data_IF_603471179827
#
_entry.id   IF_603471179827
#
_cell.length_a   1.000
_cell.length_b   1.000
_cell.length_c   1.000
_cell.angle_alpha   90.00
_cell.angle_beta   90.00
_cell.angle_gamma   90.00
#
_symmetry.space_group_name_H-M   'P 1'
#
loop_
_entity.id
_entity.type
_entity.pdbx_description
1 polymer ?
#
# COMPACT_ATOMS: atom_id res chain seq x y z
N UNK A 1 -19.85 -21.82 1.39
CA UNK A 1 -18.59 -21.09 2.43
C UNK A 1 -17.84 -20.34 1.25
N UNK A 2 -18.00 -18.69 1.64
CA UNK A 2 -17.72 -17.87 1.13
C UNK A 2 -17.93 -17.01 0.48
N UNK A 3 -18.96 -15.90 1.17
CA UNK A 3 -19.23 -14.38 1.29
C UNK A 3 -18.31 -13.84 2.64
N UNK A 4 -18.26 -14.28 3.51
CA UNK A 4 -18.02 -13.61 4.66
C UNK A 4 -16.43 -12.86 4.96
N UNK A 5 -15.80 -13.14 3.68
CA UNK A 5 -14.42 -13.06 3.64
C UNK A 5 -13.81 -11.88 3.16
N UNK A 6 -14.97 -11.33 2.17
CA UNK A 6 -14.74 -10.36 1.18
C UNK A 6 -15.31 -8.94 2.04
N UNK A 7 -16.13 -8.67 2.71
CA UNK A 7 -16.87 -7.78 3.24
C UNK A 7 -15.73 -7.09 4.49
N UNK A 8 -15.31 -8.37 5.17
CA UNK A 8 -13.87 -8.05 6.48
C UNK A 8 -13.24 -6.99 5.61
N UNK A 9 -12.33 -7.61 4.44
CA UNK A 9 -11.47 -7.29 3.79
C UNK A 9 -11.75 -5.65 3.30
N UNK A 10 -12.79 -5.33 2.84
CA UNK A 10 -13.36 -4.28 2.33
C UNK A 10 -14.01 -2.90 3.63
N UNK A 11 -14.34 -3.63 4.52
CA UNK A 11 -13.97 -2.45 5.91
C UNK A 11 -12.48 -2.09 6.28
N UNK A 12 -11.48 -3.54 6.27
CA UNK A 12 -10.45 -2.74 6.56
C UNK A 12 -10.01 -1.81 5.69
N UNK A 13 -10.36 -1.16 4.57
CA UNK A 13 -9.82 -0.41 3.55
C UNK A 13 -10.23 1.04 4.20
N UNK A 14 -11.43 0.88 4.90
CA UNK A 14 -12.10 1.92 5.07
C UNK A 14 -12.46 2.43 6.21
N UNK A 15 -11.29 1.30 7.55
CA UNK A 15 -11.27 2.13 8.66
C UNK A 15 -9.48 2.40 8.78
N UNK A 16 -9.77 3.73 9.73
CA UNK A 16 -8.56 4.35 10.38
C UNK A 16 -7.73 3.76 11.05
N UNK A 17 -6.88 3.20 11.20
CA UNK A 17 -5.79 2.59 11.58
C UNK A 17 -5.29 2.98 12.87
N UNK A 18 -5.71 4.83 13.40
CA UNK A 18 -5.63 5.20 14.65
C UNK A 18 -6.83 5.21 15.70
N UNK A 19 -7.62 5.09 15.07
CA UNK A 19 -8.87 4.81 16.04
C UNK A 19 -9.76 3.85 15.80
N UNK A 20 -9.31 2.83 14.80
CA UNK A 20 -9.77 1.73 14.45
C UNK A 20 -11.98 2.04 14.12
N UNK A 21 -11.95 3.16 13.84
CA UNK A 21 -13.41 3.52 13.47
C UNK A 21 -13.13 3.59 12.13
N UNK A 22 -14.76 3.69 11.18
CA UNK A 22 -14.32 4.10 9.64
C UNK A 22 -14.17 5.40 9.63
N UNK A 23 -13.05 6.09 8.46
CA UNK A 23 -12.86 7.18 8.24
C UNK A 23 -14.29 8.33 8.43
N UNK A 24 -13.85 9.22 9.16
CA UNK A 24 -14.51 10.43 9.97
C UNK A 24 -13.67 11.72 9.06
N UNK A 25 -14.65 12.53 8.21
CA UNK A 25 -13.82 13.61 7.76
C UNK A 25 -12.19 13.02 7.51
N UNK A 26 -11.72 11.58 6.14
CA UNK A 26 -10.59 10.96 5.93
C UNK A 26 -9.82 12.40 5.65
N UNK A 27 -8.22 12.67 6.13
CA UNK A 27 -7.08 13.28 5.36
C UNK A 27 -6.27 12.19 4.96
N UNK A 28 -5.49 12.31 3.80
CA UNK A 28 -5.10 11.73 2.76
C UNK A 28 -3.46 11.83 2.92
N UNK A 29 -2.75 11.36 3.66
CA UNK A 29 -1.41 12.31 3.56
C UNK A 29 -0.99 12.03 2.37
N UNK A 30 0.69 12.86 2.43
CA UNK A 30 1.30 12.39 1.10
C UNK A 30 2.14 11.26 0.87
N UNK A 31 2.19 10.66 1.55
CA UNK A 31 2.51 9.31 1.66
C UNK A 31 1.74 8.23 1.35
N UNK A 32 0.56 8.45 0.55
CA UNK A 32 -0.74 7.72 0.85
C UNK A 32 -1.78 7.29 1.60
N UNK A 33 -1.45 7.14 3.02
CA UNK A 33 -1.93 6.58 4.21
C UNK A 33 -3.19 7.75 4.46
N UNK A 34 -4.43 7.10 5.17
CA UNK A 34 -5.74 8.17 5.27
C UNK A 34 -5.94 7.95 6.71
N UNK A 35 -6.30 9.01 7.27
CA UNK A 35 -6.78 9.18 8.66
C UNK A 35 -7.94 10.01 9.06
N UNK A 36 -8.63 10.14 10.05
CA UNK A 36 -9.79 10.81 10.56
C UNK A 36 -8.97 12.12 10.76
N UNK A 37 -9.85 13.22 10.18
CA UNK A 37 -9.80 14.68 10.95
C UNK A 37 -9.20 14.68 11.99
N UNK A 38 -9.59 14.51 13.30
CA UNK A 38 -9.43 14.47 14.21
C UNK A 38 -8.17 13.33 14.61
N UNK A 39 -7.86 12.01 13.97
CA UNK A 39 -6.70 11.01 13.78
C UNK A 39 -5.47 12.23 13.29
N UNK A 40 -5.63 12.91 12.57
CA UNK A 40 -4.45 13.35 11.93
C UNK A 40 -3.38 14.68 12.70
N UNK A 41 -2.52 14.78 13.07
CA UNK A 41 -1.67 15.28 13.68
C UNK A 41 -0.62 16.40 13.07
N UNK A 42 -0.90 17.42 12.63
CA UNK A 42 0.08 18.14 12.59
C UNK A 42 0.55 18.90 13.59
N UNK A 43 2.13 19.55 13.02
CA UNK A 43 2.91 20.85 14.13
C UNK A 43 3.42 21.34 12.79
N UNK A 44 4.19 22.58 13.37
CA UNK A 44 4.14 23.97 12.72
C UNK A 44 6.16 23.40 12.55
N UNK A 45 6.37 23.76 11.58
CA UNK A 45 7.84 23.74 12.12
C UNK A 45 8.75 25.31 11.37
N UNK A 46 9.74 25.62 12.31
CA UNK A 46 10.24 27.00 12.90
C UNK A 46 10.85 27.66 10.67
N UNK A 47 10.69 26.97 9.96
CA UNK A 47 11.11 27.06 8.56
C UNK A 47 9.67 27.78 7.71
N UNK A 48 8.57 27.72 8.36
CA UNK A 48 7.16 27.98 7.62
C UNK A 48 6.60 26.88 6.87
N UNK A 49 6.90 25.88 7.34
CA UNK A 49 6.48 24.90 6.73
C UNK A 49 5.65 23.54 8.53
N UNK A 50 4.40 23.22 7.98
CA UNK A 50 3.51 22.13 8.17
C UNK A 50 4.15 20.78 8.23
N UNK A 51 4.28 19.88 9.04
CA UNK A 51 4.91 18.75 9.43
C UNK A 51 3.73 17.37 10.10
N UNK A 52 3.79 16.73 9.47
CA UNK A 52 3.08 15.34 10.10
C UNK A 52 4.14 13.81 9.97
N UNK A 53 4.26 13.26 11.26
CA UNK A 53 4.68 11.89 11.08
C UNK A 53 3.27 10.73 10.61
N UNK A 54 3.96 10.37 9.35
CA UNK A 54 2.72 8.80 9.42
C UNK A 54 2.84 7.53 10.39
N UNK A 55 1.06 7.86 11.25
CA UNK A 55 1.57 7.09 12.21
C UNK A 55 1.52 5.10 11.97
N UNK A 56 1.26 4.75 10.39
CA UNK A 56 1.61 3.71 9.82
C UNK A 56 3.09 3.45 9.20
N UNK A 57 3.59 4.60 8.60
CA UNK A 57 4.69 4.04 8.04
C UNK A 57 5.85 4.72 8.54
N UNK A 58 5.89 6.04 9.48
CA UNK A 58 6.58 6.88 9.89
C UNK A 58 7.13 7.87 9.11
N UNK A 59 6.97 7.97 7.99
CA UNK A 59 6.83 9.53 6.50
C UNK A 59 6.55 10.45 7.11
N UNK A 60 7.62 11.27 7.20
CA UNK A 60 7.42 12.67 7.01
C UNK A 60 7.44 13.42 6.24
N UNK A 61 5.83 13.68 6.12
CA UNK A 61 4.64 14.80 5.36
C UNK A 61 5.17 16.32 5.46
N UNK A 62 5.17 17.12 4.81
CA UNK A 62 5.59 18.46 4.68
C UNK A 62 4.72 19.40 3.57
N UNK A 63 4.15 19.86 4.43
CA UNK A 63 3.09 20.90 3.39
C UNK A 63 2.93 22.41 3.49
N UNK A 64 2.94 22.62 2.13
CA UNK A 64 3.71 24.35 2.23
C UNK A 64 2.31 25.13 2.32
N UNK A 65 2.79 25.58 3.57
CA UNK A 65 1.39 26.68 4.95
C UNK A 65 0.32 26.29 4.53
N UNK A 66 -0.46 25.15 4.06
CA UNK A 66 -1.65 24.72 4.05
C UNK A 66 -2.24 23.46 4.93
N UNK A 67 -3.17 23.36 5.69
CA UNK A 67 -3.72 22.03 5.94
C UNK A 67 -4.20 21.48 4.48
N UNK A 68 -4.10 19.95 5.07
CA UNK A 68 -4.45 19.16 4.05
C UNK A 68 -6.19 19.04 4.22
N UNK A 69 -6.63 19.06 2.88
CA UNK A 69 -8.08 18.91 2.74
C UNK A 69 -8.73 17.48 2.85
N UNK A 70 -10.04 17.74 3.12
CA UNK A 70 -10.73 16.11 3.09
C UNK A 70 -10.65 15.41 1.84
N UNK A 71 -10.35 14.05 2.08
CA UNK A 71 -10.59 13.36 0.97
C UNK A 71 -11.72 12.75 0.47
N UNK A 72 -12.11 13.53 -0.47
CA UNK A 72 -13.57 13.72 -0.69
C UNK A 72 -13.91 12.08 -1.39
N UNK A 73 -12.88 11.55 -1.96
CA UNK A 73 -13.19 9.99 -2.88
C UNK A 73 -13.29 9.18 -1.51
N UNK A 74 -12.51 9.33 -0.90
CA UNK A 74 -12.38 8.27 0.54
C UNK A 74 -13.71 8.19 1.86
N UNK A 75 -14.05 9.62 1.55
CA UNK A 75 -15.04 9.93 2.72
C UNK A 75 -16.92 9.17 1.38
N UNK A 76 -16.65 9.74 0.16
CA UNK A 76 -17.96 9.00 -0.43
C UNK A 76 -17.76 7.62 -0.61
N UNK A 77 -16.43 6.91 -0.68
CA UNK A 77 -16.69 5.59 -0.73
C UNK A 77 -17.14 4.61 0.76
N UNK A 78 -16.58 5.36 1.64
CA UNK A 78 -17.09 5.09 3.13
C UNK A 78 -18.57 5.24 3.44
N UNK A 79 -19.13 6.37 3.13
CA UNK A 79 -21.01 6.66 3.14
C UNK A 79 -21.29 5.58 1.97
N UNK A 80 -21.18 5.39 0.73
CA UNK A 80 -21.57 4.15 0.03
C UNK A 80 -21.57 2.83 0.45
N UNK A 81 -20.64 2.70 1.52
CA UNK A 81 -20.28 1.51 2.15
C UNK A 81 -21.50 1.43 3.08
N UNK A 82 -21.18 2.45 3.84
CA UNK A 82 -22.72 2.52 5.19
C UNK A 82 -24.09 2.11 4.09
N UNK A 83 -24.09 2.99 3.21
CA UNK A 83 -25.44 3.55 2.44
C UNK A 83 -25.81 1.62 1.97
N UNK A 84 -24.62 0.90 1.13
CA UNK A 84 -24.88 -0.56 0.82
C UNK A 84 -24.97 -1.30 1.77
N UNK A 85 -24.52 -1.28 2.96
CA UNK A 85 -24.40 -2.23 4.49
C UNK A 85 -26.33 -2.38 4.78
N UNK A 86 -27.04 -0.73 4.23
CA UNK A 86 -28.46 -0.66 4.27
C UNK A 86 -29.37 -1.68 3.24
N UNK A 87 -28.79 -1.73 1.65
CA UNK A 87 -29.33 -2.00 0.92
C UNK A 87 -28.87 -3.16 0.26
N UNK A 88 -28.87 -4.32 0.95
CA UNK A 88 -28.82 -5.56 0.69
C UNK A 88 -29.53 -6.45 -0.24
N UNK A 89 -30.08 -5.57 -1.52
CA UNK A 89 -30.88 -6.25 -2.82
C UNK A 89 -30.72 -5.09 -3.89
N UNK A 90 -29.70 -5.16 -4.48
CA UNK A 90 -29.88 -3.96 -5.67
C UNK A 90 -28.46 -4.84 -6.56
N UNK A 91 -29.26 -5.84 -7.64
CA UNK A 91 -28.20 -6.83 -8.78
C UNK A 91 -27.31 -5.67 -9.31
N UNK A 92 -26.38 -6.09 -9.63
CA UNK A 92 -25.39 -5.67 -10.87
C UNK A 92 -26.43 -5.15 -11.78
N UNK A 93 -26.05 -3.59 -12.20
CA UNK A 93 -25.99 -4.09 -14.15
C UNK A 93 -25.47 -2.01 -13.84
N UNK A 94 -24.33 -2.22 -14.69
CA UNK A 94 -24.28 -0.66 -15.75
C UNK A 94 -24.37 0.88 -14.88
N UNK A 95 -22.65 1.07 -14.50
CA UNK A 95 -22.59 1.93 -14.18
C UNK A 95 -22.18 3.49 -15.46
N UNK A 96 -23.36 3.60 -15.86
CA UNK A 96 -23.71 4.61 -16.64
C UNK A 96 -23.90 5.84 -16.24
N UNK A 97 -23.02 6.94 -16.20
CA UNK A 97 -23.76 8.11 -15.73
C UNK A 97 -25.17 8.73 -16.58
N UNK A 98 -26.23 8.91 -15.59
CA UNK A 98 -27.51 9.74 -15.92
C UNK A 98 -27.72 11.02 -15.45
N UNK A 99 -28.54 11.54 -16.51
CA UNK A 99 -28.58 12.65 -16.10
C UNK A 99 -29.79 12.72 -14.92
N UNK A 100 -29.91 13.49 -14.13
CA UNK A 100 -30.51 13.62 -12.70
C UNK A 100 -32.49 13.62 -12.55
N UNK A 101 -32.45 14.65 -13.86
CA UNK A 101 -33.49 15.51 -14.72
C UNK A 101 -34.06 14.23 -15.68
N UNK A 102 -33.80 14.20 -16.45
CA UNK A 102 -33.80 13.61 -17.77
C UNK A 102 -33.94 11.86 -18.11
N UNK A 103 -32.96 11.48 -16.99
CA UNK A 103 -32.85 10.04 -16.70
C UNK A 103 -31.89 9.50 -18.14
N UNK A 104 -31.45 10.63 -19.28
CA UNK A 104 -30.53 10.08 -20.09
C UNK A 104 -29.17 9.77 -20.19
N UNK A 105 -28.66 9.15 -20.24
CA UNK A 105 -27.54 8.59 -20.55
C UNK A 105 -26.36 9.80 -20.38
N UNK A 106 -25.39 10.19 -19.95
CA UNK A 106 -24.30 11.17 -20.29
C UNK A 106 -22.93 10.50 -20.81
N UNK A 107 -22.49 11.50 -21.28
CA UNK A 107 -20.76 10.94 -22.16
C UNK A 107 -20.42 12.11 -21.27
N UNK A 108 -19.41 11.10 -20.84
CA UNK A 108 -18.17 11.61 -19.87
C UNK A 108 -17.42 13.16 -20.32
N UNK A 109 -17.97 13.80 -21.29
CA UNK A 109 -17.81 14.95 -21.36
C UNK A 109 -18.38 16.07 -21.73
N UNK A 110 -19.85 15.28 -21.72
CA UNK A 110 -21.05 15.99 -21.63
C UNK A 110 -21.79 16.28 -20.80
N UNK A 111 -20.92 16.01 -19.34
CA UNK A 111 -21.56 16.12 -17.67
C UNK A 111 -21.29 17.22 -17.09
N UNK A 112 -22.39 17.30 -16.58
CA UNK A 112 -22.15 18.67 -15.36
C UNK A 112 -23.10 18.71 -14.27
N UNK A 113 -22.75 19.50 -13.49
CA UNK A 113 -23.12 19.34 -11.84
C UNK A 113 -23.39 20.47 -11.33
N UNK A 114 -24.31 20.95 -10.65
CA UNK A 114 -24.23 22.15 -9.58
C UNK A 114 -24.05 22.01 -8.59
N UNK A 115 -23.01 23.01 -8.23
CA UNK A 115 -22.42 23.40 -6.83
C UNK A 115 -23.48 23.61 -5.66
N UNK A 116 -24.38 24.78 -6.11
CA UNK A 116 -25.34 25.62 -5.57
C UNK A 116 -26.49 24.35 -5.00
N UNK A 117 -26.64 23.77 -5.66
CA UNK A 117 -27.43 22.09 -5.56
C UNK A 117 -27.12 20.91 -4.75
N UNK A 118 -25.67 20.41 -5.22
CA UNK A 118 -25.14 19.53 -4.34
C UNK A 118 -24.13 19.91 -3.39
N UNK A 119 -25.11 20.55 -2.19
CA UNK A 119 -24.78 20.37 -0.71
C UNK A 119 -23.61 19.41 -0.69
N UNK A 120 -22.51 19.51 -0.41
CA UNK A 120 -21.50 19.03 0.20
C UNK A 120 -22.05 18.06 1.59
N UNK A 121 -22.77 18.43 2.14
CA UNK A 121 -23.60 17.72 3.65
C UNK A 121 -24.01 16.48 2.87
N UNK A 122 -24.75 16.07 1.71
CA UNK A 122 -25.40 15.02 1.38
C UNK A 122 -24.91 14.06 0.42
N UNK A 123 -23.82 14.38 -0.18
CA UNK A 123 -22.94 13.85 -1.00
C UNK A 123 -23.56 13.29 -1.93
N UNK A 124 -24.88 13.11 -2.02
CA UNK A 124 -25.45 13.27 -3.70
C UNK A 124 -25.54 13.78 -4.96
N UNK A 125 -24.63 13.28 -5.69
CA UNK A 125 -23.86 13.88 -6.77
C UNK A 125 -24.63 14.02 -7.62
N UNK A 126 -25.37 15.15 -8.05
CA UNK A 126 -26.74 15.24 -9.02
C UNK A 126 -26.00 15.41 -10.22
N UNK A 127 -25.85 14.84 -11.47
CA UNK A 127 -25.35 14.86 -12.52
C UNK A 127 -26.45 15.31 -13.43
N UNK A 128 -26.53 16.47 -14.33
CA UNK A 128 -27.05 16.51 -15.70
C UNK A 128 -26.40 16.74 -17.01
N UNK A 129 -27.20 16.48 -17.87
CA UNK A 129 -27.18 17.25 -19.49
C UNK A 129 -27.03 18.60 -19.43
N UNK A 130 -26.14 19.26 -20.38
CA UNK A 130 -26.14 20.50 -20.63
C UNK A 130 -27.67 21.32 -20.69
N UNK A 131 -28.62 20.64 -21.83
CA UNK A 131 -29.74 21.46 -21.66
C UNK A 131 -30.66 21.11 -20.41
N UNK A 132 -30.62 20.11 -19.48
CA UNK A 132 -31.36 19.77 -18.12
C UNK A 132 -30.11 21.29 -17.53
N UNK A 133 -29.43 21.18 -17.10
CA UNK A 133 -28.38 22.39 -16.50
C UNK A 133 -28.82 23.77 -16.51
N UNK A 134 -28.67 23.99 -17.72
CA UNK A 134 -28.88 25.07 -18.57
C UNK A 134 -30.71 26.13 -17.87
N UNK A 135 -31.48 24.97 -18.47
CA UNK A 135 -33.15 25.29 -17.86
C UNK A 135 -32.93 24.84 -16.89
N UNK A 136 -32.75 24.41 -15.96
CA UNK A 136 -33.53 24.60 -14.41
C UNK A 136 -32.35 25.09 -13.48
N UNK A 137 -30.83 25.27 -13.68
CA UNK A 137 -30.26 25.82 -13.20
C UNK A 137 -29.37 26.87 -13.14
N UNK A 138 -30.50 27.96 -13.91
CA UNK A 138 -29.79 28.83 -14.70
C UNK A 138 -29.27 29.78 -13.77
N UNK A 139 -29.76 29.99 -12.55
CA UNK A 139 -29.18 30.81 -11.45
C UNK A 139 -27.87 30.25 -10.45
N UNK A 140 -27.54 28.73 -10.62
CA UNK A 140 -26.66 28.01 -10.07
C UNK A 140 -25.67 28.05 -10.65
N UNK A 141 -24.37 28.18 -9.50
CA UNK A 141 -23.49 28.08 -10.25
C UNK A 141 -23.45 26.29 -10.77
N UNK A 142 -22.98 26.29 -12.07
CA UNK A 142 -22.94 25.04 -13.00
C UNK A 142 -21.85 24.95 -13.60
N UNK A 143 -21.55 23.59 -13.34
CA UNK A 143 -19.95 23.38 -13.94
C UNK A 143 -19.88 22.08 -14.60
N UNK A 144 -19.09 22.25 -15.44
CA UNK A 144 -18.78 21.06 -16.35
C UNK A 144 -17.74 19.84 -15.43
N UNK A 145 -18.32 18.47 -15.44
CA UNK A 145 -17.45 17.86 -14.72
C UNK A 145 -16.37 16.50 -15.84
N UNK A 146 -15.26 17.37 -15.12
CA UNK A 146 -13.82 16.63 -15.86
C UNK A 146 -13.69 15.33 -15.53
N UNK A 147 -14.06 13.99 -16.03
CA UNK A 147 -13.52 12.78 -15.92
C UNK A 147 -12.15 12.53 -16.19
N UNK A 148 -11.59 11.67 -15.82
CA UNK A 148 -10.41 10.93 -16.37
C UNK A 148 -10.19 10.50 -17.41
N UNK A 149 -10.31 10.86 -18.78
CA UNK A 149 -10.37 9.93 -20.32
C UNK A 149 -10.40 8.77 -19.96
N UNK A 150 -10.89 7.76 -21.14
CA UNK A 150 -10.60 6.29 -21.52
C UNK A 150 -9.25 6.20 -21.65
N UNK A 151 -8.30 7.41 -22.42
CA UNK A 151 -7.07 7.35 -22.66
C UNK A 151 -5.99 7.00 -21.20
N UNK A 152 -6.51 7.89 -20.54
CA UNK A 152 -5.93 8.08 -18.94
C UNK A 152 -5.96 6.98 -18.12
N UNK A 153 -7.30 6.29 -18.12
CA UNK A 153 -7.39 5.28 -17.53
C UNK A 153 -6.96 4.23 -17.99
N UNK A 154 -6.84 3.70 -19.18
CA UNK A 154 -6.15 3.17 -19.79
C UNK A 154 -4.47 2.87 -19.28
N UNK A 155 -3.75 4.21 -19.22
CA UNK A 155 -2.58 4.09 -18.98
C UNK A 155 -2.48 4.29 -18.07
N UNK A 156 -3.11 4.40 -16.87
CA UNK A 156 -3.12 4.34 -15.33
C UNK A 156 -3.35 2.68 -14.76
N UNK A 157 -4.11 2.14 -15.62
CA UNK A 157 -4.01 0.40 -15.51
C UNK A 157 -2.54 -0.19 -16.58
N UNK A 158 -2.44 -0.14 -17.25
CA UNK A 158 -0.95 -0.29 -17.86
C UNK A 158 0.20 -0.11 -16.73
N UNK A 159 0.07 1.01 -16.21
CA UNK A 159 1.58 1.25 -14.81
C UNK A 159 1.26 0.58 -13.86
N UNK A 160 -0.26 0.78 -13.36
CA UNK A 160 -0.60 -0.69 -12.25
C UNK A 160 -0.17 -2.18 -12.91
N UNK A 161 -0.77 -2.78 -13.69
CA UNK A 161 -0.27 -4.02 -14.11
C UNK A 161 1.18 -4.10 -14.23
N UNK A 162 1.98 -3.63 -14.77
CA UNK A 162 3.95 -3.34 -15.08
C UNK A 162 4.15 -3.39 -13.25
N UNK A 163 3.84 -2.48 -12.45
CA UNK A 163 4.01 -2.51 -10.75
C UNK A 163 3.36 -3.90 -9.94
N UNK A 164 2.14 -4.43 -10.50
CA UNK A 164 1.87 -5.50 -10.24
C UNK A 164 2.62 -6.91 -10.25
N UNK A 165 3.13 -6.34 -11.66
CA UNK A 165 3.82 -7.70 -11.67
C UNK A 165 5.19 -7.92 -11.47
N UNK A 166 5.98 -6.60 -11.29
CA UNK A 166 7.08 -6.46 -10.63
C UNK A 166 6.98 -6.65 -9.30
N UNK A 167 5.89 -6.49 -8.56
CA UNK A 167 5.56 -7.18 -6.62
C UNK A 167 5.56 -8.83 -6.77
N UNK A 168 4.63 -9.41 -7.44
CA UNK A 168 4.82 -10.69 -7.59
C UNK A 168 6.21 -11.31 -8.30
N UNK A 169 6.89 -10.80 -8.89
CA UNK A 169 8.28 -11.12 -9.15
C UNK A 169 8.98 -10.92 -7.98
N UNK A 170 8.98 -9.62 -7.75
CA UNK A 170 9.84 -10.21 -6.10
C UNK A 170 9.39 -10.73 -5.49
N UNK A 171 8.27 -10.83 -4.74
CA UNK A 171 7.58 -12.19 -3.78
C UNK A 171 8.06 -13.29 -4.06
N UNK A 172 8.12 -13.89 -5.51
CA UNK A 172 8.31 -15.24 -5.55
C UNK A 172 9.78 -15.57 -5.45
N UNK A 173 10.75 -14.22 -5.88
CA UNK A 173 12.09 -14.21 -5.02
C UNK A 173 12.25 -14.90 -3.91
N UNK A 174 12.09 -13.61 -3.09
CA UNK A 174 11.85 -13.68 -1.67
C UNK A 174 11.70 -14.92 -1.24
N UNK A 175 10.07 -15.37 -1.11
CA UNK A 175 9.82 -17.05 -1.40
C UNK A 175 10.55 -18.32 -1.41
N UNK A 176 11.39 -17.83 -2.59
CA UNK A 176 12.55 -18.63 -2.70
C UNK A 176 13.31 -18.71 -1.94
N UNK A 177 14.05 -17.31 -2.17
CA UNK A 177 15.02 -17.55 -0.77
C UNK A 177 14.99 -18.04 0.25
N UNK A 178 13.84 -17.44 0.94
CA UNK A 178 13.28 -17.93 2.21
C UNK A 178 13.35 -19.22 2.57
N UNK A 179 13.00 -20.26 1.41
CA UNK A 179 13.10 -21.33 1.36
C UNK A 179 14.52 -22.30 1.52
N UNK A 180 15.23 -21.64 0.67
CA UNK A 180 16.54 -21.98 0.47
C UNK A 180 17.16 -21.93 1.78
N UNK A 181 17.03 -20.74 2.69
CA UNK A 181 17.49 -20.23 3.94
C UNK A 181 17.66 -21.01 5.04
N UNK A 182 15.67 -21.94 5.10
CA UNK A 182 15.43 -22.47 5.99
C UNK A 182 16.19 -23.90 5.67
N UNK A 183 16.30 -24.18 4.42
CA UNK A 183 17.23 -25.35 4.07
C UNK A 183 18.37 -25.88 4.56
N UNK A 184 19.14 -24.71 4.25
CA UNK A 184 20.44 -24.45 4.84
C UNK A 184 20.54 -24.48 6.18
N UNK A 185 19.97 -23.64 7.05
CA UNK A 185 19.89 -23.71 8.35
C UNK A 185 19.36 -25.09 9.00
N UNK A 186 18.41 -25.81 8.58
CA UNK A 186 17.96 -26.92 9.14
C UNK A 186 19.06 -28.17 8.48
N UNK A 187 19.96 -28.07 7.53
CA UNK A 187 21.24 -28.85 7.40
C UNK A 187 21.96 -28.88 8.00
N UNK A 188 22.21 -27.78 8.82
CA UNK A 188 23.59 -27.32 9.54
C UNK A 188 23.06 -27.73 10.86
N UNK A 189 22.18 -27.90 11.81
CA UNK A 189 21.72 -28.19 12.58
C UNK A 189 21.52 -30.05 12.55
N UNK A 190 21.37 -30.01 11.81
CA UNK A 190 21.22 -32.14 11.20
C UNK A 190 22.77 -32.15 11.62
N UNK A 191 23.79 -31.39 11.00
CA UNK A 191 25.08 -32.20 10.85
C UNK A 191 25.86 -31.58 11.87
N UNK A 192 25.16 -30.78 12.56
CA UNK A 192 25.86 -30.66 14.83
C UNK A 192 25.49 -31.38 15.16
N UNK A 193 23.79 -31.74 15.16
CA UNK A 193 24.01 -32.59 16.08
C UNK A 193 24.46 -34.07 15.95
N UNK A 194 24.30 -34.89 14.62
CA UNK A 194 24.94 -35.58 13.99
C UNK A 194 26.40 -36.24 14.33
N UNK A 195 26.99 -34.53 14.24
CA UNK A 195 28.70 -34.66 14.82
C UNK A 195 28.61 -34.83 15.85
N UNK A 196 28.07 -34.52 17.16
CA UNK A 196 27.72 -34.37 18.70
C UNK A 196 27.16 -35.99 18.82
N UNK A 197 26.40 -36.80 18.31
CA UNK A 197 26.07 -38.63 18.71
C UNK A 197 27.54 -38.75 18.19
N UNK A 198 28.24 -38.57 16.95
CA UNK A 198 29.39 -39.34 16.41
C UNK A 198 30.22 -39.83 17.55
N UNK A 199 30.69 -37.91 18.01
CA UNK A 199 31.54 -37.85 19.04
C UNK A 199 30.96 -38.99 20.54
N UNK A 200 29.78 -38.66 21.02
CA UNK A 200 29.52 -39.24 22.18
C UNK A 200 30.15 -41.11 21.93
N UNK A 201 29.42 -41.37 20.72
CA UNK A 201 29.25 -42.87 20.11
C UNK A 201 31.17 -42.96 20.31
N UNK A 202 32.07 -42.33 20.13
CA UNK A 202 33.34 -42.56 19.90
C UNK A 202 33.88 -42.52 21.19
N UNK A 203 33.50 -41.66 21.99
CA UNK A 203 33.73 -41.90 23.59
C UNK A 203 33.34 -42.56 24.33
N UNK A 204 32.08 -43.51 24.09
CA UNK A 204 31.85 -44.64 24.76
C UNK A 204 32.84 -45.54 24.09
N UNK A 205 33.13 -46.16 22.45
CA UNK A 205 33.52 -47.34 22.67
C UNK A 205 34.98 -46.55 22.78
N UNK A 206 35.65 -45.76 23.01
CA UNK A 206 36.78 -45.55 24.00
C UNK A 206 37.35 -45.98 24.94
N UNK A 207 36.21 -46.16 25.76
CA UNK A 207 35.96 -46.20 27.23
C UNK A 207 35.87 -47.77 27.52
N UNK A 208 35.37 -48.43 26.02
CA UNK A 208 35.46 -49.98 26.16
C UNK A 208 36.21 -50.44 25.64
N UNK A 209 37.62 -50.43 24.75
CA UNK A 209 38.70 -50.83 24.80
C UNK A 209 40.27 -50.36 25.78
N UNK A 210 40.61 -51.46 25.52
CA UNK A 210 42.00 -51.38 26.29
C UNK A 210 42.94 -50.87 25.52
N UNK A 211 43.21 -50.79 24.27
CA UNK A 211 44.24 -49.99 23.36
C UNK A 211 43.86 -48.65 23.16
N UNK A 212 44.42 -47.68 23.64
CA UNK A 212 44.88 -46.07 23.89
C UNK A 212 44.19 -45.12 22.42
N UNK A 213 46.08 -46.02 21.33
CA UNK A 213 46.57 -45.80 20.19
C UNK A 213 45.87 -45.71 18.75
N UNK A 214 44.84 -46.94 18.96
CA UNK A 214 43.84 -46.75 17.88
C UNK A 214 42.81 -45.79 18.08
N UNK A 215 42.14 -45.42 19.66
CA UNK A 215 40.74 -45.16 19.23
C UNK A 215 41.36 -43.29 19.39
N UNK A 216 42.39 -42.91 19.63
CA UNK A 216 42.89 -41.26 19.45
C UNK A 216 43.08 -41.53 17.82
N UNK A 217 43.40 -42.35 17.19
CA UNK A 217 43.71 -42.07 15.51
C UNK A 217 41.97 -41.93 14.48
N UNK A 218 41.30 -42.78 15.27
CA UNK A 218 39.78 -42.63 14.99
C UNK A 218 38.98 -41.36 15.37
N UNK A 219 39.29 -41.01 16.42
CA UNK A 219 38.70 -39.57 17.26
C UNK A 219 39.41 -38.54 16.16
N UNK A 220 40.32 -38.21 16.09
CA UNK A 220 40.94 -37.56 14.80
C UNK A 220 40.49 -37.73 13.56
N UNK A 221 40.37 -38.71 12.85
CA UNK A 221 39.63 -39.05 11.79
C UNK A 221 37.91 -38.62 11.56
N UNK A 222 37.16 -38.50 12.82
CA UNK A 222 35.89 -38.48 12.53
C UNK A 222 36.24 -36.76 12.95
N UNK A 223 37.07 -36.71 13.58
CA UNK A 223 36.57 -34.82 14.34
C UNK A 223 37.16 -34.26 12.83
N UNK A 224 38.18 -34.24 12.18
CA UNK A 224 38.73 -33.50 10.53
C UNK A 224 37.97 -33.60 9.82
N UNK A 225 36.78 -34.85 9.42
CA UNK A 225 35.70 -34.86 8.34
C UNK A 225 34.34 -34.22 9.31
N UNK A 226 33.94 -33.93 10.25
CA UNK A 226 32.74 -33.59 10.82
C UNK A 226 33.20 -31.82 11.01
N UNK A 227 35.12 -31.10 11.20
CA UNK A 227 34.90 -30.26 10.96
C UNK A 227 34.74 -29.39 9.29
N UNK A 228 35.23 -30.58 8.39
CA UNK A 228 34.90 -30.77 7.20
C UNK A 228 33.50 -30.12 6.71
N UNK A 229 32.90 -30.77 7.11
CA UNK A 229 31.29 -31.18 7.06
C UNK A 229 30.83 -29.52 7.11
N UNK A 230 31.10 -29.25 8.53
CA UNK A 230 30.35 -27.78 9.11
C UNK A 230 31.28 -27.01 8.56
N UNK A 231 32.45 -26.90 8.27
CA UNK A 231 32.99 -25.77 7.61
C UNK A 231 32.41 -25.65 6.62
N UNK A 232 31.84 -26.40 5.29
CA UNK A 232 31.66 -26.18 3.98
C UNK A 232 30.06 -25.71 4.13
N UNK A 233 29.35 -26.63 5.27
CA UNK A 233 27.66 -26.08 5.64
C UNK A 233 28.00 -24.34 5.69
N UNK A 234 28.54 -24.03 7.12
CA UNK A 234 29.21 -22.60 7.03
C UNK A 234 28.92 -21.59 6.05
N UNK A 235 30.17 -22.38 5.43
CA UNK A 235 30.44 -21.67 3.87
C UNK A 235 29.11 -21.44 2.61
N UNK A 236 28.65 -22.37 2.46
CA UNK A 236 27.45 -22.54 1.56
C UNK A 236 26.29 -21.35 2.76
N UNK A 237 25.94 -21.24 3.35
CA UNK A 237 24.82 -20.48 4.37
C UNK A 237 26.07 -19.15 3.94
N UNK A 238 27.13 -18.95 4.17
CA UNK A 238 27.62 -17.44 3.93
C UNK A 238 27.57 -16.93 2.71
N UNK A 239 27.62 -17.81 1.68
CA UNK A 239 26.91 -18.07 0.32
C UNK A 239 26.16 -17.20 0.27
N UNK A 240 24.75 -18.26 0.77
CA UNK A 240 23.25 -17.96 0.56
C UNK A 240 23.05 -16.10 1.15
N UNK A 241 23.71 -16.04 1.65
CA UNK A 241 23.74 -14.65 2.80
C UNK A 241 23.77 -13.54 2.24
N UNK A 242 25.19 -13.70 1.82
CA UNK A 242 25.64 -12.66 0.50
C UNK A 242 24.45 -12.37 -0.83
N UNK A 243 23.95 -13.48 -1.34
CA UNK A 243 23.06 -13.39 -2.18
C UNK A 243 21.83 -12.49 -1.84
N UNK A 244 21.36 -13.19 -0.34
CA UNK A 244 20.29 -11.93 0.28
C UNK A 244 20.65 -10.60 0.36
N UNK A 245 21.81 -10.11 0.72
CA UNK A 245 22.26 -8.73 0.81
C UNK A 245 22.05 -8.27 -0.88
N UNK A 246 22.38 -9.16 -1.52
CA UNK A 246 22.38 -8.75 -2.99
C UNK A 246 21.39 -8.43 -3.14
N UNK A 247 20.31 -9.11 -3.10
CA UNK A 247 18.77 -8.93 -3.18
C UNK A 247 18.03 -7.92 -2.58
N UNK A 248 18.48 -7.92 -1.51
CA UNK A 248 18.32 -6.65 -0.22
C UNK A 248 18.26 -5.49 -1.12
N UNK A 249 19.66 -5.30 -1.77
CA UNK A 249 20.16 -3.88 -2.45
C UNK A 249 19.35 -3.37 -3.50
N UNK A 250 19.19 -4.97 -4.76
CA UNK A 250 18.20 -4.94 -5.56
C UNK A 250 16.57 -4.39 -5.35
N UNK A 251 16.31 -5.02 -4.10
CA UNK A 251 15.05 -4.40 -4.12
C UNK A 251 14.75 -2.99 -3.17
N UNK A 252 15.88 -2.52 -2.52
CA UNK A 252 15.75 -1.09 -2.26
C UNK A 252 15.76 -0.27 -3.59
N UNK A 253 16.63 -0.65 -4.64
CA UNK A 253 16.65 0.00 -5.77
C UNK A 253 15.27 -0.20 -6.19
N UNK A 254 14.52 -0.80 -6.38
CA UNK A 254 13.47 -1.28 -6.55
C UNK A 254 12.36 -0.01 -5.91
N UNK A 255 12.54 0.15 -5.14
CA UNK A 255 11.89 0.53 -4.39
C UNK A 255 12.01 2.16 -4.57
N UNK A 256 12.79 2.81 -5.13
CA UNK A 256 13.51 3.69 -5.83
C UNK A 256 12.31 3.97 -6.87
N UNK A 257 12.80 3.50 -7.66
CA UNK A 257 11.59 3.41 -8.68
C UNK A 257 9.88 3.81 -8.50
N UNK A 258 9.30 2.60 -7.49
CA UNK A 258 7.90 2.76 -7.39
C UNK A 258 8.15 3.83 -6.37
N UNK A 259 9.14 4.66 -5.56
CA UNK A 259 8.54 5.81 -5.02
C UNK A 259 8.80 7.10 -5.49
N UNK A 260 9.63 6.78 -7.00
CA UNK A 260 9.97 7.79 -8.11
C UNK A 260 8.54 7.96 -8.83
N UNK A 261 7.89 6.89 -9.14
CA UNK A 261 6.55 6.63 -9.76
C UNK A 261 5.79 7.21 -8.37
N UNK A 262 5.44 6.91 -7.34
CA UNK A 262 4.69 7.87 -6.52
C UNK A 262 5.23 9.39 -6.81
N UNK A 263 6.49 9.60 -6.25
CA UNK A 263 6.69 11.21 -6.90
C UNK A 263 5.90 11.71 -7.80
N UNK A 264 6.00 10.98 -9.11
CA UNK A 264 5.61 11.22 -10.72
C UNK A 264 4.19 11.25 -10.23
N UNK A 265 3.20 10.01 -9.51
CA UNK A 265 1.95 10.71 -9.85
C UNK A 265 1.20 11.57 -8.78
N UNK A 266 2.08 12.07 -8.19
CA UNK A 266 2.09 12.91 -6.82
C UNK A 266 2.08 14.27 -7.35
N UNK A 267 3.33 14.44 -8.36
CA UNK A 267 3.60 15.54 -8.86
C UNK A 267 2.48 15.81 -10.04
N UNK A 268 1.65 14.67 -10.83
CA UNK A 268 0.74 14.82 -11.95
C UNK A 268 -0.59 15.28 -10.91
N UNK A 269 -0.70 14.59 -9.98
CA UNK A 269 -1.83 15.13 -9.13
C UNK A 269 -1.90 16.62 -8.71
N UNK A 270 -0.63 17.37 -8.71
CA UNK A 270 0.08 18.43 -8.43
C UNK A 270 -0.67 19.38 -9.66
N UNK A 271 -0.35 18.65 -10.89
CA UNK A 271 -0.80 19.23 -12.32
C UNK A 271 -2.79 19.18 -12.28
N UNK A 272 -3.00 18.09 -11.85
CA UNK A 272 -4.47 18.56 -11.87
C UNK A 272 -5.43 19.08 -10.81
N UNK A 273 -4.31 19.84 -9.98
CA UNK A 273 -4.49 20.63 -8.67
C UNK A 273 -4.20 22.42 -9.21
N UNK A 274 -3.17 22.48 -9.98
CA UNK A 274 -2.56 23.67 -10.61
C UNK A 274 -3.29 24.09 -11.85
N UNK A 275 -3.79 23.10 -12.46
CA UNK A 275 -5.11 23.37 -13.63
C UNK A 275 -5.97 23.78 -12.96
N UNK A 276 -6.67 23.29 -11.63
CA UNK A 276 -7.81 24.03 -11.26
C UNK A 276 -7.49 25.63 -10.84
N UNK A 277 -6.03 26.35 -11.38
CA UNK A 277 -5.65 27.48 -10.65
C UNK A 277 -6.03 28.62 -11.42
N UNK A 278 -5.92 28.32 -12.97
CA UNK A 278 -5.96 29.31 -13.69
C UNK A 278 -7.51 29.57 -14.52
N UNK A 279 -8.82 29.52 -13.07
CA UNK A 279 -10.00 30.16 -13.18
C UNK A 279 -10.22 30.89 -11.97
N UNK A 280 -9.79 31.96 -11.62
CA UNK A 280 -10.30 32.86 -10.42
C UNK A 280 -11.12 32.71 -9.49
N UNK A 281 -10.41 31.90 -8.50
CA UNK A 281 -11.22 31.38 -7.36
C UNK A 281 -10.04 31.88 -5.83
N UNK A 282 -10.47 32.84 -5.47
CA UNK A 282 -10.15 33.36 -4.31
C UNK A 282 -11.10 32.76 -3.31
N UNK A 283 -10.70 31.78 -2.57
CA UNK A 283 -11.32 31.46 -1.40
C UNK A 283 -11.82 32.82 -0.31
N UNK A 284 -12.96 32.65 0.58
CA UNK A 284 -13.39 34.02 1.09
C UNK A 284 -12.56 33.74 2.78
N UNK A 285 -11.24 34.19 2.95
CA UNK A 285 -10.79 34.05 3.77
C UNK A 285 -11.37 34.89 4.87
N UNK A 286 -12.20 34.34 5.82
CA UNK A 286 -12.42 34.76 7.10
C UNK A 286 -11.73 36.08 7.71
N UNK A 287 -12.11 37.37 7.33
CA UNK A 287 -11.06 38.50 8.06
C UNK A 287 -11.91 38.57 9.67
N UNK A 288 -10.96 38.05 10.52
CA UNK A 288 -11.62 38.17 12.06
C UNK A 288 -11.62 39.40 12.01
N UNK A 289 -13.23 39.92 12.35
CA UNK A 289 -13.90 41.27 13.24
C UNK A 289 -13.12 42.19 14.13
#
# INVERSE_FOLDING_TARGET
MGDHNALSSYADLITCKKCNNFFNKPITQICGHTFCQDCFSISAGVDGFLYSICHECGYENRYQNCLPNIDISVKSLVESYLESVNHLSATDKDSQIICTTCKVPLDTNEVFTCKTCNNLQNFKYSFYCGNCGWTYHKKHAFIQVEFITIKERERFMEMFSEVSSDIQNNHLKLSKLHNDIVLKRDFLNEVTLDSAKDFENLIKEALKKEDPLKDLSDIRTVKKVNLDLISKGVHDYNETMLVVSFLLNDLEKTILPIQNNFFKLSSLQKVFTNSQIALEYEPPCKKKQ
#
